data_IF_106795581303
#
_entry.id   IF_106795581303
#
_cell.length_a   1.000
_cell.length_b   1.000
_cell.length_c   1.000
_cell.angle_alpha   90.00
_cell.angle_beta   90.00
_cell.angle_gamma   90.00
#
_symmetry.space_group_name_H-M   'P 1'
#
loop_
_entity.id
_entity.type
_entity.pdbx_description
1 polymer ?
#
# COMPACT_ATOMS: atom_id res chain seq x y z
N UNK A 1 -24.24 1.11 34.63
CA UNK A 1 -23.67 1.44 35.51
C UNK A 1 -24.71 2.16 36.31
N UNK A 2 -24.58 1.74 38.08
CA UNK A 2 -25.69 2.87 39.14
C UNK A 2 -25.09 3.64 40.12
N UNK A 3 -25.24 4.69 40.22
CA UNK A 3 -25.01 5.19 41.47
C UNK A 3 -26.45 5.68 42.02
N UNK A 4 -26.10 5.76 43.48
CA UNK A 4 -26.90 5.15 44.81
C UNK A 4 -26.50 6.02 45.52
N UNK A 5 -27.83 7.21 45.74
CA UNK A 5 -27.57 8.43 47.07
C UNK A 5 -28.24 8.33 48.17
N UNK A 6 -27.69 8.86 49.18
CA UNK A 6 -28.10 8.55 50.47
C UNK A 6 -28.17 9.85 51.16
N UNK A 7 -28.84 9.78 52.41
CA UNK A 7 -28.72 11.18 53.53
C UNK A 7 -27.36 11.59 54.07
N UNK A 8 -27.36 12.90 54.42
CA UNK A 8 -25.95 12.89 54.97
C UNK A 8 -24.51 12.88 54.28
N UNK A 9 -24.55 12.18 53.35
CA UNK A 9 -23.68 12.40 52.59
C UNK A 9 -23.04 13.27 51.53
N UNK A 10 -23.26 14.73 51.87
CA UNK A 10 -23.16 15.54 50.75
C UNK A 10 -22.88 15.58 49.38
N UNK A 11 -23.86 15.18 49.16
CA UNK A 11 -23.83 14.30 47.56
C UNK A 11 -22.58 13.32 47.39
N UNK A 12 -22.07 12.44 47.70
CA UNK A 12 -21.32 11.56 48.13
C UNK A 12 -21.84 10.38 47.75
N UNK A 13 -21.59 9.47 46.82
CA UNK A 13 -22.27 8.07 46.34
C UNK A 13 -22.02 6.77 47.44
N UNK A 14 -22.88 6.34 47.45
CA UNK A 14 -22.19 5.72 48.71
C UNK A 14 -21.45 4.06 48.10
N UNK A 15 -21.80 3.69 46.68
CA UNK A 15 -21.24 1.84 46.74
C UNK A 15 -21.25 2.40 44.78
N UNK A 16 -20.09 1.98 43.87
CA UNK A 16 -19.73 1.97 42.98
C UNK A 16 -19.33 0.56 42.49
N UNK A 17 -20.92 -0.43 41.80
CA UNK A 17 -21.39 -1.30 41.59
C UNK A 17 -20.96 -1.65 39.97
N UNK A 18 -20.40 -2.11 39.55
CA UNK A 18 -20.33 -2.82 37.52
C UNK A 18 -20.87 -3.69 37.87
N UNK A 19 -22.12 -3.59 37.10
CA UNK A 19 -23.54 -4.53 36.21
C UNK A 19 -23.33 -4.90 35.17
N UNK A 20 -22.08 -5.15 34.73
CA UNK A 20 -22.30 -6.25 33.15
C UNK A 20 -23.50 -6.24 32.80
N UNK A 21 -23.80 -5.42 31.42
CA UNK A 21 -25.24 -5.85 30.58
C UNK A 21 -25.13 -6.64 29.25
N UNK A 22 -25.36 -8.30 29.84
CA UNK A 22 -25.18 -9.54 28.15
C UNK A 22 -26.13 -10.08 27.94
N UNK A 23 -27.79 -9.73 28.93
CA UNK A 23 -28.58 -10.19 28.02
C UNK A 23 -29.79 -9.57 29.26
N UNK A 24 -31.64 -9.85 28.02
CA UNK A 24 -32.39 -8.98 28.52
C UNK A 24 -33.72 -10.24 28.91
N UNK A 25 -33.18 -10.45 29.47
CA UNK A 25 -33.94 -12.10 30.07
C UNK A 25 -34.97 -11.29 31.33
N UNK A 26 -35.92 -12.58 31.97
CA UNK A 26 -36.45 -11.96 32.56
C UNK A 26 -35.73 -12.25 33.77
N UNK A 27 -34.98 -13.18 34.27
CA UNK A 27 -34.22 -14.29 35.54
C UNK A 27 -33.39 -12.68 35.47
N UNK A 28 -32.61 -12.01 34.74
CA UNK A 28 -31.26 -10.97 35.17
C UNK A 28 -32.06 -9.53 35.21
N UNK A 29 -33.57 -9.41 35.02
CA UNK A 29 -33.96 -8.18 35.83
C UNK A 29 -34.80 -8.07 37.32
N UNK A 30 -35.03 -9.62 37.12
CA UNK A 30 -35.10 -9.85 38.92
C UNK A 30 -34.08 -10.29 39.83
N UNK A 31 -33.38 -10.48 39.43
CA UNK A 31 -31.95 -10.37 39.97
C UNK A 31 -31.10 -8.95 40.22
N UNK A 32 -31.02 -8.19 39.00
CA UNK A 32 -30.83 -6.95 39.37
C UNK A 32 -31.97 -6.25 40.51
N UNK A 33 -32.80 -5.89 40.09
CA UNK A 33 -34.23 -5.53 41.44
C UNK A 33 -33.86 -6.40 42.83
N UNK A 34 -33.61 -7.26 42.79
CA UNK A 34 -33.49 -8.04 44.52
C UNK A 34 -32.14 -7.32 44.92
N UNK A 35 -31.03 -7.39 43.84
CA UNK A 35 -29.73 -6.71 44.24
C UNK A 35 -29.63 -5.20 44.51
N UNK A 36 -30.74 -4.68 44.09
CA UNK A 36 -31.05 -2.71 43.86
C UNK A 36 -31.94 -2.81 45.73
N UNK A 37 -32.74 -3.64 46.10
CA UNK A 37 -33.71 -4.26 47.46
C UNK A 37 -32.36 -4.38 47.92
N UNK A 38 -31.41 -5.41 48.34
CA UNK A 38 -30.65 -5.97 49.06
C UNK A 38 -29.46 -5.02 49.38
N UNK A 39 -29.09 -3.52 48.35
CA UNK A 39 -28.41 -2.52 48.48
C UNK A 39 -28.82 -1.51 49.44
N UNK A 40 -30.34 -0.83 49.50
CA UNK A 40 -31.19 -0.68 50.25
C UNK A 40 -31.25 -1.16 51.30
N UNK A 41 -31.78 -2.43 51.62
CA UNK A 41 -31.67 -3.15 52.57
C UNK A 41 -29.92 -2.54 53.87
N UNK A 42 -28.89 -3.03 53.03
CA UNK A 42 -27.47 -2.57 53.99
C UNK A 42 -27.49 -1.63 53.97
N UNK A 43 -27.95 -0.39 53.78
CA UNK A 43 -27.50 0.90 53.82
C UNK A 43 -28.65 1.63 54.52
N UNK A 44 -29.34 0.59 54.90
CA UNK A 44 -30.44 1.13 56.36
C UNK A 44 -30.14 0.73 57.41
N UNK A 45 -29.51 -0.55 57.42
CA UNK A 45 -29.28 -1.77 58.22
C UNK A 45 -28.00 -1.41 58.70
N UNK A 46 -26.96 -1.59 58.13
CA UNK A 46 -25.31 -1.05 58.31
C UNK A 46 -24.24 0.24 58.34
N UNK A 47 -25.48 1.18 57.63
CA UNK A 47 -24.98 2.34 58.18
C UNK A 47 -25.99 3.41 58.98
N UNK A 48 -27.11 3.22 58.97
CA UNK A 48 -28.38 3.98 59.37
C UNK A 48 -28.82 4.98 58.28
N UNK A 49 -28.97 4.54 56.97
CA UNK A 49 -28.96 5.62 55.89
C UNK A 49 -29.89 4.87 54.87
N UNK A 50 -31.09 6.27 54.92
CA UNK A 50 -32.26 5.92 53.51
C UNK A 50 -31.65 6.59 52.14
N UNK A 51 -31.56 5.35 51.53
CA UNK A 51 -30.94 5.58 50.03
C UNK A 51 -32.34 6.00 49.04
N UNK A 52 -32.57 7.85 49.05
CA UNK A 52 -33.54 7.91 48.35
C UNK A 52 -33.36 8.06 46.65
N UNK A 53 -32.86 8.13 45.52
CA UNK A 53 -32.58 8.05 44.65
C UNK A 53 -31.52 7.59 44.21
N UNK A 54 -31.45 7.08 42.71
CA UNK A 54 -30.35 6.08 41.85
C UNK A 54 -30.44 7.18 40.82
N UNK A 55 -29.35 7.27 40.22
CA UNK A 55 -28.50 7.30 38.57
C UNK A 55 -28.15 6.21 37.92
N UNK A 56 -28.73 6.30 36.80
CA UNK A 56 -28.19 5.54 36.07
C UNK A 56 -28.31 5.45 34.33
N UNK A 57 -27.70 4.98 33.31
CA UNK A 57 -27.33 5.07 32.36
C UNK A 57 -28.74 4.94 31.81
N UNK A 58 -29.05 5.09 30.58
CA UNK A 58 -30.33 5.14 29.84
C UNK A 58 -31.30 3.73 29.48
N UNK A 59 -29.95 2.56 29.98
CA UNK A 59 -30.54 1.88 28.86
C UNK A 59 -31.85 1.39 29.17
N UNK A 60 -32.91 0.56 28.55
CA UNK A 60 -34.01 0.43 28.74
C UNK A 60 -34.43 -0.50 30.35
N UNK A 61 -33.71 -1.66 30.40
CA UNK A 61 -33.50 -2.79 31.87
C UNK A 61 -33.18 -1.28 33.36
N UNK A 62 -32.30 -0.46 33.18
CA UNK A 62 -31.77 0.49 33.79
C UNK A 62 -32.91 0.93 34.05
N UNK A 63 -34.03 1.51 33.45
CA UNK A 63 -34.76 2.84 33.49
C UNK A 63 -36.02 1.74 34.27
N UNK A 64 -36.48 0.55 33.33
CA UNK A 64 -37.35 -0.40 34.14
C UNK A 64 -36.87 -0.85 35.65
N UNK A 65 -35.88 -1.28 35.87
CA UNK A 65 -34.87 -1.75 37.40
C UNK A 65 -35.08 -0.34 38.59
N UNK A 66 -35.07 0.89 37.96
CA UNK A 66 -35.32 2.82 38.93
C UNK A 66 -36.96 2.50 39.14
N UNK A 67 -37.48 2.28 38.09
CA UNK A 67 -39.21 2.27 38.20
C UNK A 67 -39.84 1.23 38.98
N UNK A 68 -39.15 0.36 39.62
CA UNK A 68 -39.38 -1.06 40.12
C UNK A 68 -38.75 -1.42 41.87
N UNK A 69 -38.11 -0.13 41.73
CA UNK A 69 -37.70 -0.07 43.19
C UNK A 69 -38.48 1.32 43.41
N UNK A 70 -38.24 1.15 44.71
CA UNK A 70 -39.59 2.82 45.16
C UNK A 70 -38.62 3.98 45.43
N UNK A 71 -37.71 4.28 44.79
CA UNK A 71 -36.60 4.94 44.75
C UNK A 71 -37.14 6.33 43.45
N UNK A 72 -36.65 7.52 43.87
CA UNK A 72 -36.18 8.50 42.62
C UNK A 72 -35.26 7.93 41.76
N UNK A 73 -35.69 7.64 40.39
CA UNK A 73 -35.05 7.70 39.24
C UNK A 73 -34.72 8.74 38.30
N UNK A 74 -33.13 8.90 38.15
CA UNK A 74 -33.23 10.35 37.15
C UNK A 74 -31.97 9.67 36.31
N UNK A 75 -31.99 9.83 34.85
CA UNK A 75 -30.84 9.59 34.01
C UNK A 75 -29.85 10.00 33.96
N UNK A 76 -28.49 9.68 33.79
CA UNK A 76 -26.96 10.05 33.90
C UNK A 76 -26.84 11.22 32.63
N UNK A 77 -27.04 12.54 33.30
CA UNK A 77 -26.57 13.59 32.47
C UNK A 77 -25.38 13.43 30.67
N UNK A 78 -24.21 12.76 32.29
CA UNK A 78 -22.92 12.41 30.70
C UNK A 78 -23.27 11.61 29.70
N UNK A 79 -24.32 10.43 30.33
CA UNK A 79 -24.76 9.63 29.56
C UNK A 79 -25.86 10.17 27.49
N UNK A 80 -26.69 11.15 28.46
CA UNK A 80 -27.47 12.11 27.69
C UNK A 80 -26.47 12.82 26.65
N UNK A 81 -25.87 13.64 27.06
CA UNK A 81 -24.29 14.39 26.60
C UNK A 81 -23.69 13.43 26.20
N UNK A 82 -23.13 12.34 25.59
CA UNK A 82 -22.77 11.27 24.82
C UNK A 82 -23.77 10.92 23.94
N UNK A 83 -24.94 10.83 24.11
CA UNK A 83 -25.52 10.22 23.21
C UNK A 83 -26.02 11.48 21.83
N UNK A 84 -26.25 12.84 22.90
CA UNK A 84 -26.39 13.97 22.02
C UNK A 84 -24.95 14.37 20.96
N UNK A 85 -24.23 13.84 21.79
CA UNK A 85 -22.71 13.60 20.63
C UNK A 85 -22.52 13.17 19.22
N UNK A 86 -23.13 11.96 19.63
CA UNK A 86 -23.47 11.11 18.60
C UNK A 86 -24.20 11.32 17.25
N UNK A 87 -25.53 11.98 18.16
CA UNK A 87 -26.26 12.13 17.08
C UNK A 87 -26.27 13.67 16.22
N UNK A 88 -25.19 14.07 16.87
CA UNK A 88 -24.36 15.04 16.19
C UNK A 88 -23.82 15.20 15.00
N UNK A 89 -22.78 14.02 14.93
CA UNK A 89 -22.04 13.35 14.17
C UNK A 89 -22.76 12.83 13.12
N UNK A 90 -22.31 13.00 11.74
CA UNK A 90 -22.41 12.42 10.75
C UNK A 90 -21.89 10.84 10.91
N UNK A 91 -22.74 9.67 10.52
CA UNK A 91 -22.59 8.44 11.06
C UNK A 91 -21.28 8.37 9.64
N UNK A 92 -21.52 8.41 8.46
CA UNK A 92 -20.42 8.61 7.19
C UNK A 92 -19.23 8.54 7.20
N UNK A 93 -19.08 10.06 7.75
CA UNK A 93 -17.68 10.84 8.24
C UNK A 93 -16.74 9.82 9.40
N UNK A 94 -17.55 9.76 10.22
CA UNK A 94 -17.23 8.88 11.49
C UNK A 94 -16.63 7.69 11.10
N UNK A 95 -17.33 6.72 10.44
CA UNK A 95 -16.79 5.72 9.87
C UNK A 95 -15.76 5.68 9.03
N UNK A 96 -15.83 6.46 8.18
CA UNK A 96 -15.27 6.83 6.96
C UNK A 96 -13.55 7.47 7.82
N UNK A 97 -13.61 8.17 9.08
CA UNK A 97 -12.29 8.29 10.14
C UNK A 97 -12.12 7.00 10.37
N UNK A 98 -12.51 6.64 10.98
CA UNK A 98 -12.30 5.08 11.60
C UNK A 98 -11.67 3.85 11.04
N UNK A 99 -12.11 3.74 9.76
CA UNK A 99 -11.92 2.69 8.56
C UNK A 99 -10.35 3.46 7.82
N UNK A 100 -10.05 5.16 7.85
CA UNK A 100 -8.60 5.40 7.88
C UNK A 100 -7.53 5.00 9.16
N UNK A 101 -8.05 4.95 9.83
CA UNK A 101 -7.27 5.01 12.12
C UNK A 101 -6.91 3.28 11.81
N UNK A 102 -7.87 2.30 11.42
CA UNK A 102 -8.20 1.00 11.05
C UNK A 102 -6.60 0.43 10.30
N UNK A 103 -6.72 1.06 9.31
CA UNK A 103 -6.03 0.68 8.65
C UNK A 103 -4.70 0.61 8.98
N UNK A 104 -4.19 1.96 9.49
CA UNK A 104 -2.59 1.89 10.02
C UNK A 104 -2.35 1.47 11.53
N UNK A 105 -3.44 0.86 11.94
CA UNK A 105 -4.02 0.29 13.28
C UNK A 105 -3.24 -1.48 13.16
N UNK A 106 -4.01 -2.15 12.08
CA UNK A 106 -4.07 -2.92 11.76
C UNK A 106 -2.21 -3.93 11.40
N UNK A 107 -1.94 -2.71 10.21
CA UNK A 107 -0.54 -2.90 10.02
C UNK A 107 0.26 -2.36 10.91
N UNK A 108 1.70 -3.02 10.66
CA UNK A 108 2.85 -2.75 11.71
C UNK A 108 3.08 -0.56 11.72
N UNK A 109 2.36 -0.49 10.78
CA UNK A 109 2.44 0.98 10.62
C UNK A 109 2.17 2.10 12.07
N UNK A 110 1.50 1.69 12.83
CA UNK A 110 1.23 2.18 14.16
C UNK A 110 2.51 2.47 14.69
N UNK A 111 3.33 1.28 14.74
CA UNK A 111 4.57 1.95 15.03
C UNK A 111 5.58 2.75 14.40
N UNK A 112 5.36 2.30 13.09
CA UNK A 112 5.98 4.00 12.50
C UNK A 112 5.67 5.03 12.19
N UNK A 113 4.38 5.00 13.00
CA UNK A 113 4.09 6.17 13.08
C UNK A 113 4.48 7.14 14.60
N UNK A 114 4.39 6.37 15.62
CA UNK A 114 4.95 6.42 16.90
C UNK A 114 6.54 6.85 16.46
N UNK A 115 7.30 5.79 16.32
CA UNK A 115 8.61 6.35 15.96
C UNK A 115 8.85 7.39 15.43
N UNK A 116 8.49 8.07 14.44
CA UNK A 116 8.69 9.26 13.64
C UNK A 116 7.86 10.72 14.65
N UNK A 117 7.13 10.17 15.70
CA UNK A 117 7.09 11.19 16.16
C UNK A 117 5.21 11.38 16.52
N UNK A 118 4.56 10.79 16.05
CA UNK A 118 2.97 10.55 15.96
C UNK A 118 2.51 9.98 17.30
N UNK A 119 1.53 10.07 17.08
CA UNK A 119 0.44 8.99 18.47
C UNK A 119 0.00 8.02 18.31
N UNK A 120 -0.25 7.15 19.32
CA UNK A 120 -1.16 5.98 19.10
C UNK A 120 -2.50 5.72 19.03
N UNK A 121 -2.55 4.98 18.00
CA UNK A 121 -4.23 4.96 17.16
C UNK A 121 -5.01 4.90 18.18
N UNK A 122 -6.25 5.95 17.62
CA UNK A 122 -7.57 5.47 18.86
C UNK A 122 -8.71 5.94 17.68
N UNK A 123 -9.53 4.56 18.00
CA UNK A 123 -10.25 3.99 17.35
C UNK A 123 -11.69 4.46 17.87
N UNK A 124 -12.59 5.13 17.20
CA UNK A 124 -13.53 5.23 18.25
C UNK A 124 -15.18 4.24 18.09
N UNK A 125 -15.35 4.29 19.58
CA UNK A 125 -16.09 3.04 20.37
C UNK A 125 -17.05 3.75 20.17
N UNK A 126 -18.42 2.88 20.19
CA UNK A 126 -20.07 3.57 20.25
C UNK A 126 -20.31 3.38 22.17
N UNK A 127 -19.42 2.50 22.86
CA UNK A 127 -19.26 2.36 24.34
C UNK A 127 -19.26 3.51 25.38
N UNK A 128 -17.69 4.26 24.54
CA UNK A 128 -17.01 5.23 25.62
C UNK A 128 -17.20 6.44 25.52
N UNK A 129 -16.97 6.98 26.32
CA UNK A 129 -17.24 8.80 26.29
C UNK A 129 -16.18 9.29 25.70
N UNK A 130 -16.67 10.14 24.63
CA UNK A 130 -15.81 11.15 23.93
C UNK A 130 -14.81 10.34 22.86
N UNK A 131 -15.43 9.47 22.58
CA UNK A 131 -14.08 8.39 21.19
C UNK A 131 -14.29 9.12 20.23
N UNK A 132 -15.41 9.54 19.97
CA UNK A 132 -15.31 10.04 18.43
C UNK A 132 -14.62 11.35 18.19
N UNK A 133 -14.44 12.15 19.74
CA UNK A 133 -13.63 13.45 19.38
C UNK A 133 -12.47 13.03 19.47
N UNK A 134 -11.89 11.56 19.97
CA UNK A 134 -10.59 11.38 20.46
C UNK A 134 -10.14 11.04 19.37
N UNK A 135 -10.67 9.87 18.56
CA UNK A 135 -10.13 9.32 17.39
C UNK A 135 -10.26 10.48 16.23
N UNK A 136 -11.48 11.69 15.79
CA UNK A 136 -10.86 12.65 15.06
C UNK A 136 -9.89 13.85 15.04
N UNK A 137 -9.51 13.76 16.79
CA UNK A 137 -7.96 14.37 16.91
C UNK A 137 -7.08 13.26 17.32
N UNK A 138 -7.32 12.39 17.08
CA UNK A 138 -6.17 11.49 16.82
C UNK A 138 -5.38 11.26 15.30
N UNK A 139 -6.68 11.30 14.21
CA UNK A 139 -6.49 11.36 12.72
C UNK A 139 -5.87 12.71 12.35
N UNK A 140 -6.29 13.59 12.90
CA UNK A 140 -5.73 15.05 12.36
C UNK A 140 -4.16 15.09 13.33
N UNK A 141 -4.24 14.97 14.63
CA UNK A 141 -2.86 14.69 14.68
C UNK A 141 -1.63 13.89 13.90
N UNK A 142 -2.37 12.62 13.56
CA UNK A 142 -1.48 11.93 12.73
C UNK A 142 -1.27 12.17 11.12
N UNK A 143 -2.33 12.75 11.03
CA UNK A 143 -2.57 13.10 9.14
C UNK A 143 -1.24 13.28 8.60
N UNK A 144 -0.30 14.14 8.68
CA UNK A 144 0.27 14.75 8.09
C UNK A 144 1.87 13.23 7.89
N UNK A 145 1.94 12.50 8.67
CA UNK A 145 2.57 11.30 9.20
C UNK A 145 1.81 10.12 8.31
N UNK A 146 0.86 10.10 8.28
CA UNK A 146 -0.17 8.96 7.46
C UNK A 146 -0.19 9.38 5.73
N UNK A 147 0.28 10.48 5.46
CA UNK A 147 -0.09 11.11 4.07
C UNK A 147 1.36 10.70 3.65
N UNK A 148 2.51 11.15 4.52
CA UNK A 148 3.72 10.97 3.81
C UNK A 148 4.49 9.16 4.14
N UNK A 149 3.31 8.59 4.76
CA UNK A 149 3.93 6.80 4.87
C UNK A 149 2.72 6.64 3.42
N UNK A 150 1.65 6.90 3.36
CA UNK A 150 1.27 6.44 2.04
C UNK A 150 1.75 6.88 0.99
N UNK A 151 2.21 8.22 0.69
CA UNK A 151 3.03 8.69 -0.37
C UNK A 151 4.50 7.46 -0.92
N UNK A 152 5.15 7.31 0.39
CA UNK A 152 6.06 6.49 0.54
C UNK A 152 5.21 5.25 -0.39
N UNK A 153 4.73 4.56 0.67
CA UNK A 153 4.50 2.92 -0.34
C UNK A 153 3.74 3.31 -1.66
N UNK A 154 3.19 4.48 -2.08
CA UNK A 154 3.08 4.64 -3.52
C UNK A 154 4.21 4.66 -4.51
N UNK A 155 4.77 5.55 -3.89
CA UNK A 155 6.14 5.62 -4.49
C UNK A 155 6.88 4.12 -4.54
N UNK A 156 7.10 3.46 -3.90
CA UNK A 156 7.29 2.02 -3.51
C UNK A 156 6.63 1.41 -4.81
N UNK A 157 5.70 1.41 -4.40
CA UNK A 157 4.66 0.73 -5.17
C UNK A 157 5.07 0.53 -7.14
N UNK A 158 5.14 1.56 -7.67
CA UNK A 158 5.63 2.22 -8.64
C UNK A 158 7.17 1.82 -9.24
N UNK A 159 8.04 1.82 -8.23
CA UNK A 159 9.27 1.77 -8.38
C UNK A 159 8.73 -0.25 -8.55
N UNK A 160 8.56 -0.59 -7.34
CA UNK A 160 8.46 -2.42 -7.05
C UNK A 160 7.73 -2.83 -8.70
N UNK A 161 6.84 -2.50 -9.21
CA UNK A 161 6.28 -2.71 -10.75
C UNK A 161 7.38 -2.91 -11.92
N UNK A 162 7.96 -1.38 -11.87
CA UNK A 162 9.07 -1.66 -12.70
C UNK A 162 10.16 -2.40 -12.62
N UNK A 163 10.67 -3.05 -11.47
CA UNK A 163 12.27 -3.45 -10.93
C UNK A 163 11.46 -4.87 -11.08
N UNK A 164 10.16 -5.08 -11.23
CA UNK A 164 9.42 -6.55 -11.38
C UNK A 164 8.98 -7.16 -12.98
N UNK A 165 8.88 -6.03 -13.12
CA UNK A 165 8.89 -6.21 -15.34
C UNK A 165 10.22 -6.43 -15.89
N UNK A 166 11.51 -5.25 -15.41
CA UNK A 166 12.57 -5.61 -15.31
C UNK A 166 13.33 -6.77 -15.56
N UNK A 167 13.07 -7.90 -14.02
CA UNK A 167 14.02 -9.03 -13.89
C UNK A 167 12.74 -10.13 -14.64
N UNK A 168 11.55 -9.68 -15.51
CA UNK A 168 11.31 -11.10 -16.50
C UNK A 168 12.59 -11.88 -17.45
N UNK A 169 12.30 -13.20 -17.31
CA UNK A 169 12.83 -14.01 -18.44
C UNK A 169 12.57 -13.47 -19.76
N UNK A 170 12.03 -13.00 -20.06
CA UNK A 170 11.54 -12.50 -21.61
C UNK A 170 11.81 -11.02 -22.17
N UNK A 171 12.12 -9.85 -20.44
CA UNK A 171 12.42 -8.82 -20.57
C UNK A 171 14.00 -8.43 -20.98
N UNK A 172 13.78 -7.60 -22.08
CA UNK A 172 15.47 -6.96 -22.46
C UNK A 172 15.50 -5.50 -22.43
N UNK A 173 16.73 -5.22 -23.00
CA UNK A 173 17.27 -3.70 -22.52
C UNK A 173 16.47 -2.83 -23.16
N UNK A 174 15.76 -2.90 -24.56
CA UNK A 174 14.95 -2.38 -25.16
C UNK A 174 13.43 -2.10 -24.36
N UNK A 175 13.20 -3.07 -23.75
CA UNK A 175 11.68 -3.22 -22.94
C UNK A 175 11.69 -2.61 -21.59
N UNK A 176 13.18 -2.22 -21.14
CA UNK A 176 13.31 -1.57 -20.08
C UNK A 176 13.67 0.03 -20.36
N UNK A 177 14.22 -0.20 -21.20
CA UNK A 177 13.86 1.17 -21.51
C UNK A 177 12.44 1.95 -21.67
N UNK A 178 11.93 1.34 -22.00
CA UNK A 178 10.18 1.59 -22.30
C UNK A 178 9.64 2.02 -20.98
N UNK A 179 9.78 1.00 -20.04
CA UNK A 179 9.65 1.11 -18.62
C UNK A 179 10.00 2.02 -18.03
N UNK A 180 11.34 2.30 -17.86
CA UNK A 180 12.34 3.33 -17.33
C UNK A 180 11.49 4.73 -18.13
N UNK A 181 11.20 5.17 -18.90
CA UNK A 181 10.54 6.26 -19.55
C UNK A 181 8.62 6.60 -19.51
N UNK A 182 8.40 5.37 -19.01
CA UNK A 182 7.04 5.53 -18.78
C UNK A 182 7.09 5.46 -17.08
N UNK A 183 7.99 5.31 -16.68
CA UNK A 183 8.17 5.61 -14.99
C UNK A 183 7.20 7.04 -14.76
N UNK A 184 6.07 6.70 -14.06
CA UNK A 184 5.27 7.95 -13.82
C UNK A 184 5.54 7.61 -12.08
N UNK A 185 5.92 8.39 -11.56
CA UNK A 185 5.46 8.98 -9.98
C UNK A 185 4.48 10.10 -9.74
N UNK A 186 3.29 9.35 -9.10
CA UNK A 186 2.04 10.34 -8.86
C UNK A 186 2.46 11.20 -7.53
N UNK A 187 3.44 11.91 -7.42
CA UNK A 187 3.68 12.47 -6.04
C UNK A 187 4.04 13.67 -6.64
N UNK A 188 3.63 14.92 -6.76
CA UNK A 188 4.27 16.09 -6.60
C UNK A 188 4.69 16.70 -5.81
N UNK A 189 6.15 16.60 -5.96
CA UNK A 189 7.31 16.40 -4.85
C UNK A 189 8.57 16.85 -5.70
N UNK A 190 8.76 17.94 -6.13
CA UNK A 190 9.91 18.57 -6.98
C UNK A 190 11.13 18.07 -6.97
N UNK A 191 11.56 17.96 -5.57
CA UNK A 191 12.69 16.49 -5.03
C UNK A 191 12.96 15.54 -5.87
N UNK A 192 11.47 15.01 -5.53
CA UNK A 192 11.74 13.90 -5.84
C UNK A 192 11.46 13.00 -7.24
N UNK A 193 10.73 14.43 -7.92
CA UNK A 193 10.90 14.04 -9.26
C UNK A 193 12.24 14.58 -9.94
N UNK A 194 13.25 15.41 -9.34
CA UNK A 194 14.54 15.51 -9.65
C UNK A 194 15.43 14.65 -9.45
N UNK A 195 15.04 13.53 -8.26
CA UNK A 195 16.07 12.44 -7.78
C UNK A 195 15.77 10.85 -9.05
N UNK A 196 14.46 11.28 -9.45
CA UNK A 196 13.63 10.68 -10.59
C UNK A 196 14.34 10.69 -11.78
N UNK A 197 14.09 11.92 -11.94
CA UNK A 197 14.97 12.16 -13.45
C UNK A 197 16.25 12.13 -13.67
N UNK A 198 17.29 12.20 -12.67
CA UNK A 198 18.32 11.92 -12.09
C UNK A 198 18.75 10.63 -12.68
N UNK A 199 18.65 9.75 -12.45
CA UNK A 199 18.56 8.42 -12.13
C UNK A 199 17.63 7.79 -13.74
N UNK A 200 16.52 8.65 -13.85
CA UNK A 200 15.98 7.79 -15.43
C UNK A 200 17.16 8.12 -16.36
N UNK A 201 18.08 9.04 -16.56
CA UNK A 201 18.89 10.30 -17.27
C UNK A 201 20.06 8.94 -17.09
N UNK A 202 20.60 8.37 -16.18
CA UNK A 202 21.64 7.60 -15.40
C UNK A 202 21.17 6.17 -15.93
N UNK A 203 20.21 5.93 -16.38
CA UNK A 203 19.84 4.57 -17.04
C UNK A 203 19.87 4.08 -18.38
N UNK A 204 19.41 5.41 -18.74
CA UNK A 204 19.31 5.47 -19.92
C UNK A 204 20.25 5.93 -20.70
N UNK A 205 21.60 5.26 -21.33
CA UNK A 205 22.69 5.14 -21.58
C UNK A 205 22.71 4.85 -23.26
N UNK A 206 23.49 5.28 -24.39
CA UNK A 206 23.67 5.13 -25.33
C UNK A 206 23.05 3.87 -26.08
N UNK A 207 23.56 2.81 -25.16
CA UNK A 207 23.35 1.10 -26.07
C UNK A 207 22.04 0.85 -25.30
N UNK A 208 21.57 1.28 -24.36
CA UNK A 208 19.74 1.06 -24.02
C UNK A 208 18.80 2.25 -25.00
N UNK A 209 19.02 3.26 -25.50
CA UNK A 209 18.46 4.26 -26.26
C UNK A 209 18.61 3.64 -27.72
N UNK A 210 19.78 3.30 -28.23
CA UNK A 210 19.81 2.34 -29.52
C UNK A 210 19.17 1.31 -29.17
N UNK A 211 19.15 0.55 -28.49
CA UNK A 211 18.79 -1.02 -28.53
C UNK A 211 17.21 -0.69 -28.88
N UNK A 212 16.44 0.76 -28.01
CA UNK A 212 15.23 0.94 -28.64
C UNK A 212 15.20 1.31 -29.68
N UNK A 213 15.61 2.18 -30.54
CA UNK A 213 15.45 3.10 -31.36
C UNK A 213 15.58 2.09 -32.57
N UNK A 214 16.45 0.89 -32.69
CA UNK A 214 16.35 -0.53 -33.14
C UNK A 214 15.19 -1.09 -32.68
N UNK A 215 14.58 -0.98 -32.09
CA UNK A 215 13.25 -2.33 -31.93
C UNK A 215 12.28 -1.89 -33.15
N UNK A 216 11.74 -2.74 -33.67
CA UNK A 216 10.93 -2.75 -34.52
C UNK A 216 9.55 -2.08 -34.24
N UNK A 217 9.31 -1.96 -32.89
CA UNK A 217 8.12 -1.49 -32.18
C UNK A 217 8.10 -0.23 -31.91
N UNK A 218 9.23 -0.37 -30.99
CA UNK A 218 9.19 1.23 -30.21
C UNK A 218 10.06 2.59 -31.34
N UNK A 219 10.49 1.82 -31.86
CA UNK A 219 11.83 3.23 -32.44
C UNK A 219 11.85 4.62 -32.19
N UNK A 220 12.14 4.39 -31.25
CA UNK A 220 12.66 5.54 -30.05
C UNK A 220 11.19 6.82 -30.30
N UNK A 221 10.59 6.13 -30.25
CA UNK A 221 9.26 7.13 -30.15
C UNK A 221 8.89 7.91 -28.56
N UNK A 222 9.36 7.45 -27.62
CA UNK A 222 9.37 8.05 -26.79
C UNK A 222 9.75 9.21 -26.35
N UNK A 223 11.30 9.03 -26.74
CA UNK A 223 12.54 10.10 -26.98
C UNK A 223 12.94 10.68 -27.76
N UNK A 224 12.45 10.55 -29.25
CA UNK A 224 12.80 11.25 -30.49
C UNK A 224 12.53 12.58 -30.46
N UNK A 225 11.96 13.12 -29.44
CA UNK A 225 12.46 14.71 -29.31
C UNK A 225 12.67 15.09 -28.57
N UNK A 226 13.28 14.54 -27.68
CA UNK A 226 14.56 14.69 -26.69
C UNK A 226 16.22 14.81 -27.39
N UNK A 227 16.44 15.75 -27.93
CA UNK A 227 17.56 15.55 -28.83
C UNK A 227 18.90 14.95 -28.23
N UNK A 228 19.02 15.63 -26.78
CA UNK A 228 20.03 14.53 -25.93
C UNK A 228 20.22 13.21 -25.69
N UNK A 229 19.14 12.26 -25.79
CA UNK A 229 18.76 11.24 -26.02
C UNK A 229 19.14 10.82 -27.45
N UNK A 230 18.29 11.26 -28.29
CA UNK A 230 18.27 11.04 -29.51
C UNK A 230 19.85 11.44 -30.30
N UNK A 231 20.48 12.34 -29.99
CA UNK A 231 21.82 12.11 -30.46
C UNK A 231 22.79 11.29 -30.05
N UNK A 232 22.44 11.02 -28.35
CA UNK A 232 23.58 9.59 -28.22
C UNK A 232 23.08 8.54 -28.60
N UNK A 233 21.53 8.22 -28.58
CA UNK A 233 21.28 6.78 -29.52
C UNK A 233 22.04 6.66 -30.84
N UNK A 234 22.21 7.94 -32.18
CA UNK A 234 22.39 8.12 -33.11
C UNK A 234 23.57 7.87 -33.33
N UNK A 235 25.00 8.50 -32.33
CA UNK A 235 26.10 8.61 -31.83
C UNK A 235 26.65 7.34 -31.81
N UNK A 236 26.01 6.30 -30.92
CA UNK A 236 26.37 5.13 -30.43
C UNK A 236 26.00 4.25 -31.89
N UNK A 237 25.12 4.64 -32.51
CA UNK A 237 24.97 3.35 -33.52
C UNK A 237 26.06 3.64 -34.94
N UNK A 238 26.31 5.14 -35.01
CA UNK A 238 27.34 5.59 -35.96
C UNK A 238 28.45 4.84 -35.59
N UNK A 239 29.05 5.36 -34.34
CA UNK A 239 30.76 4.45 -33.98
C UNK A 239 30.50 2.48 -33.93
N UNK A 240 29.00 1.96 -34.02
CA UNK A 240 29.30 0.51 -34.14
C UNK A 240 28.83 -0.01 -35.50
N UNK A 241 28.39 1.00 -36.73
CA UNK A 241 28.37 0.56 -37.94
C UNK A 241 29.49 1.43 -39.00
N UNK A 242 29.95 2.42 -38.46
CA UNK A 242 31.06 2.85 -39.42
C UNK A 242 30.48 3.47 -40.40
N UNK A 243 31.34 2.65 -41.34
CA UNK A 243 31.09 2.75 -43.23
C UNK A 243 29.87 2.09 -43.50
N UNK A 244 29.03 1.66 -42.60
CA UNK A 244 27.54 0.89 -42.50
C UNK A 244 26.57 1.42 -42.46
N UNK A 245 26.47 3.21 -42.01
CA UNK A 245 25.68 3.73 -41.15
C UNK A 245 24.54 3.85 -42.17
N UNK A 246 24.89 3.73 -43.75
CA UNK A 246 23.33 4.02 -44.84
C UNK A 246 22.47 2.67 -44.72
N UNK A 247 23.16 1.52 -43.72
CA UNK A 247 21.88 0.77 -43.52
C UNK A 247 20.86 0.82 -42.85
N UNK A 248 21.23 1.84 -41.78
CA UNK A 248 20.71 2.69 -40.65
C UNK A 248 19.81 3.80 -41.07
N UNK A 249 20.07 4.79 -41.91
CA UNK A 249 19.06 5.60 -42.73
C UNK A 249 18.20 4.36 -43.60
N UNK A 250 18.29 3.55 -43.88
CA UNK A 250 17.45 2.89 -44.48
C UNK A 250 16.29 2.45 -43.66
N UNK A 251 16.89 1.79 -42.42
CA UNK A 251 15.41 1.76 -41.53
C UNK A 251 14.95 2.65 -41.04
N UNK A 252 15.44 3.75 -40.77
CA UNK A 252 15.16 4.92 -40.23
C UNK A 252 13.88 5.60 -41.50
N UNK A 253 14.51 5.52 -43.12
CA UNK A 253 13.45 5.73 -43.99
C UNK A 253 12.68 4.61 -44.41
N UNK A 254 12.65 3.31 -43.69
CA UNK A 254 11.95 2.58 -44.01
C UNK A 254 11.77 1.97 -45.63
N UNK A 255 12.90 2.04 -46.05
CA UNK A 255 13.14 1.80 -47.28
C UNK A 255 13.23 0.00 -47.97
N UNK A 256 13.19 -0.72 -48.59
CA UNK A 256 13.31 -1.90 -49.05
C UNK A 256 13.08 -2.97 -48.05
N UNK A 257 13.51 -3.76 -47.74
CA UNK A 257 12.42 -5.02 -46.53
C UNK A 257 11.67 -4.11 -45.48
N UNK A 258 12.54 -3.28 -45.62
CA UNK A 258 12.09 -2.79 -44.02
C UNK A 258 10.37 -2.27 -44.13
N UNK A 259 10.40 -2.03 -45.24
CA UNK A 259 8.67 -1.35 -45.94
C UNK A 259 7.61 -2.21 -45.42
N UNK A 260 7.88 -3.79 -45.95
CA UNK A 260 7.21 -4.53 -45.86
C UNK A 260 7.19 -5.14 -44.69
N UNK A 261 8.52 -5.65 -43.86
CA UNK A 261 8.32 -6.12 -42.37
C UNK A 261 7.42 -5.03 -41.56
N UNK A 262 7.62 -3.88 -41.39
CA UNK A 262 6.84 -3.37 -40.61
C UNK A 262 5.32 -2.83 -40.92
N UNK A 263 5.12 -3.01 -42.14
CA UNK A 263 3.65 -3.33 -42.61
C UNK A 263 2.84 -4.43 -42.02
N UNK A 264 3.39 -5.33 -42.41
CA UNK A 264 3.33 -6.99 -41.53
C UNK A 264 3.17 -6.80 -40.19
N UNK A 265 3.58 -5.71 -39.44
CA UNK A 265 3.21 -5.65 -37.98
C UNK A 265 3.41 -7.02 -37.25
N UNK A 266 3.43 -7.30 -35.76
CA UNK A 266 3.37 -8.58 -34.91
C UNK A 266 4.58 -9.51 -35.16
N UNK A 267 5.55 -8.85 -35.81
CA UNK A 267 6.88 -9.89 -35.84
C UNK A 267 7.54 -9.93 -34.87
N UNK A 268 8.02 -10.59 -33.77
CA UNK A 268 9.16 -10.74 -32.79
C UNK A 268 9.95 -9.91 -33.00
N UNK A 269 10.90 -8.65 -32.19
CA UNK A 269 11.73 -8.34 -32.23
C UNK A 269 13.40 -8.95 -33.21
N UNK A 270 13.31 -10.33 -32.73
CA UNK A 270 14.75 -10.97 -32.86
C UNK A 270 14.28 -11.70 -34.67
N UNK A 271 13.38 -11.94 -34.61
CA UNK A 271 12.84 -12.39 -35.82
C UNK A 271 12.65 -11.51 -37.15
N UNK A 272 12.65 -10.09 -36.96
CA UNK A 272 12.58 -9.09 -37.91
C UNK A 272 13.83 -8.95 -38.23
N UNK A 273 14.64 -8.38 -37.40
CA UNK A 273 16.06 -8.44 -37.69
C UNK A 273 16.47 -9.92 -38.66
N UNK A 274 16.75 -11.07 -37.81
CA UNK A 274 17.20 -12.33 -38.71
C UNK A 274 16.29 -11.73 -40.10
N UNK A 275 15.21 -12.08 -40.10
CA UNK A 275 14.67 -11.54 -42.18
C UNK A 275 15.56 -10.37 -42.43
N UNK A 276 15.92 -9.55 -42.34
CA UNK A 276 16.34 -8.02 -42.53
C UNK A 276 17.87 -8.28 -43.09
N UNK A 277 19.09 -9.80 -42.19
CA UNK A 277 19.61 -9.99 -42.34
C UNK A 277 20.49 -10.09 -43.98
N UNK A 278 19.72 -10.76 -44.31
CA UNK A 278 20.44 -10.60 -46.12
C UNK A 278 20.02 -9.61 -46.58
N UNK A 279 19.78 -8.39 -46.27
CA UNK A 279 20.17 -6.97 -47.19
C UNK A 279 20.89 -6.02 -46.42
N UNK A 280 20.73 -6.40 -44.59
CA UNK A 280 21.33 -5.73 -44.34
C UNK A 280 22.23 -6.05 -43.03
N UNK A 281 23.01 -6.78 -43.14
CA UNK A 281 23.79 -8.09 -42.48
C UNK A 281 24.39 -6.97 -40.94
N UNK A 282 25.40 -5.74 -41.76
CA UNK A 282 26.00 -5.02 -40.15
C UNK A 282 24.72 -4.39 -39.64
N UNK A 283 23.69 -3.74 -39.78
CA UNK A 283 22.80 -3.24 -38.56
C UNK A 283 21.50 -4.19 -38.30
N UNK A 284 21.54 -5.39 -38.75
CA UNK A 284 20.56 -7.07 -38.06
C UNK A 284 21.47 -7.30 -37.39
N UNK A 285 22.71 -7.13 -37.26
CA UNK A 285 23.87 -8.23 -36.20
C UNK A 285 23.85 -7.29 -35.44
N UNK A 286 23.97 -5.91 -35.25
CA UNK A 286 24.16 -5.00 -34.35
C UNK A 286 22.98 -4.70 -33.35
N UNK A 287 21.65 -4.91 -33.98
CA UNK A 287 20.16 -4.74 -33.20
C UNK A 287 19.91 -6.22 -32.61
N UNK A 288 20.04 -7.37 -33.55
CA UNK A 288 20.42 -8.43 -32.60
C UNK A 288 21.26 -8.26 -31.55
N UNK A 289 22.46 -8.16 -31.49
CA UNK A 289 22.91 -8.01 -29.95
C UNK A 289 22.68 -7.39 -29.31
N UNK A 290 22.26 -6.22 -29.66
CA UNK A 290 21.17 -5.50 -28.60
C UNK A 290 19.84 -5.86 -27.79
N UNK A 291 19.09 -6.48 -28.58
CA UNK A 291 17.59 -6.67 -28.40
C UNK A 291 17.82 -8.14 -27.28
N UNK A 292 19.04 -9.08 -27.65
CA UNK A 292 19.15 -10.18 -26.76
C UNK A 292 20.30 -9.48 -25.84
N UNK A 293 20.11 -8.26 -25.48
CA UNK A 293 20.59 -8.35 -23.60
C UNK A 293 19.96 -8.20 -22.63
N UNK A 294 19.97 -9.15 -21.88
CA UNK A 294 18.74 -9.42 -20.29
C UNK A 294 19.07 -7.77 -19.50
N UNK A 295 17.64 -7.48 -19.32
CA UNK A 295 17.58 -6.35 -18.45
C UNK A 295 18.09 -6.45 -17.40
N UNK A 296 18.50 -7.56 -16.68
CA UNK A 296 18.66 -7.49 -15.40
C UNK A 296 19.88 -8.87 -15.25
N UNK A 297 20.57 -8.72 -14.04
CA UNK A 297 21.12 -9.62 -13.72
C UNK A 297 20.42 -10.46 -12.48
N UNK A 298 19.85 -10.30 -12.43
CA UNK A 298 18.87 -11.14 -11.52
C UNK A 298 18.11 -12.45 -12.42
N UNK A 299 18.04 -12.17 -13.61
CA UNK A 299 17.75 -13.03 -14.82
C UNK A 299 18.54 -14.26 -14.73
N UNK A 300 20.05 -13.57 -14.61
CA UNK A 300 20.78 -14.38 -15.07
C UNK A 300 21.15 -15.11 -13.45
N UNK A 301 21.12 -14.47 -12.63
CA UNK A 301 21.18 -15.29 -11.48
C UNK A 301 19.89 -16.28 -10.99
N UNK A 302 19.30 -16.16 -11.55
CA UNK A 302 17.93 -16.89 -11.30
C UNK A 302 18.19 -18.65 -11.98
N UNK A 303 18.67 -17.98 -13.44
CA UNK A 303 19.32 -19.39 -13.80
C UNK A 303 20.01 -20.07 -13.31
N UNK A 304 21.09 -19.49 -12.28
CA UNK A 304 22.42 -20.38 -11.95
C UNK A 304 21.79 -20.27 -11.04
N UNK A 305 20.96 -20.39 -9.79
CA UNK A 305 20.09 -20.85 -9.06
C UNK A 305 19.66 -21.87 -9.69
N UNK A 306 18.20 -21.68 -10.10
CA UNK A 306 17.85 -22.91 -10.39
C UNK A 306 19.05 -24.17 -11.00
N UNK A 307 20.09 -23.31 -11.44
CA UNK A 307 21.33 -24.18 -12.55
C UNK A 307 21.53 -25.09 -11.11
N UNK A 308 22.06 -24.26 -9.84
CA UNK A 308 22.70 -24.89 -8.53
C UNK A 308 21.87 -26.18 -8.33
N UNK A 309 20.58 -25.67 -7.77
CA UNK A 309 19.60 -26.77 -7.73
C UNK A 309 19.55 -28.18 -8.04
N UNK A 310 19.73 -28.34 -9.72
CA UNK A 310 19.57 -29.22 -10.75
C UNK A 310 21.15 -30.08 -10.85
N UNK A 311 22.36 -28.94 -10.53
CA UNK A 311 22.89 -29.42 -9.68
C UNK A 311 23.84 -29.81 -8.26
N UNK A 312 22.60 -29.91 -7.68
CA UNK A 312 22.80 -30.04 -5.95
C UNK A 312 23.33 -31.42 -5.95
N UNK A 313 24.15 -31.76 -4.80
CA UNK A 313 25.06 -33.05 -4.61
C UNK A 313 24.27 -34.23 -4.84
N UNK A 314 23.10 -34.38 -4.83
CA UNK A 314 21.65 -34.79 -4.76
C UNK A 314 21.77 -35.72 -6.19
N UNK A 315 21.81 -34.94 -7.30
CA UNK A 315 21.33 -35.25 -8.84
C UNK A 315 22.24 -35.83 -9.95
N UNK A 316 23.18 -35.28 -10.02
CA UNK A 316 24.21 -35.74 -10.80
C UNK A 316 25.63 -35.15 -10.35
N UNK A 317 26.87 -35.93 -10.87
CA UNK A 317 28.32 -35.87 -10.88
C UNK A 317 28.50 -35.69 -13.08
N UNK A 318 28.42 -34.17 -13.22
CA UNK A 318 28.37 -33.61 -14.54
C UNK A 318 29.96 -32.82 -14.04
N UNK A 319 30.69 -33.07 -15.20
CA UNK A 319 31.80 -32.56 -15.14
C UNK A 319 31.78 -30.92 -15.54
N UNK A 320 32.66 -30.12 -15.39
CA UNK A 320 32.42 -28.52 -15.78
C UNK A 320 32.30 -28.49 -16.85
N UNK A 321 32.65 -29.03 -18.13
CA UNK A 321 32.98 -28.92 -19.03
C UNK A 321 31.78 -29.77 -19.90
N UNK A 322 31.10 -30.73 -19.79
CA UNK A 322 29.92 -30.89 -19.43
C UNK A 322 28.66 -30.25 -19.25
N UNK A 323 29.09 -29.67 -18.14
CA UNK A 323 27.82 -28.42 -18.03
C UNK A 323 28.15 -27.25 -18.60
N UNK A 324 29.29 -26.78 -18.92
CA UNK A 324 28.71 -25.67 -19.60
C UNK A 324 28.37 -25.77 -21.25
N UNK A 325 28.65 -26.97 -22.00
CA UNK A 325 27.94 -27.62 -23.22
C UNK A 325 26.42 -27.38 -22.73
N UNK A 326 25.91 -27.38 -21.69
CA UNK A 326 24.52 -27.69 -21.71
C UNK A 326 23.53 -25.99 -21.17
N UNK A 327 24.69 -25.01 -20.83
CA UNK A 327 24.34 -23.17 -20.77
C UNK A 327 24.80 -23.26 -22.43
N UNK A 328 25.07 -23.71 -23.60
CA UNK A 328 25.59 -22.95 -24.38
C UNK A 328 24.40 -23.50 -25.55
N UNK A 329 24.10 -24.65 -25.58
CA UNK A 329 22.74 -25.56 -26.34
C UNK A 329 21.55 -24.50 -26.53
#
# INVERSE_FOLDING_TARGET
>A
MVHVFADELNGKCCKRNKWLANNNSRQERKYRRWKMEEAVEIAKTNYNKTIYAGVSDNAPVMTAMGKAVNLWHAGCSSHHGNLLAKDLIDKSFAESINTILRTFKASNLEREIIENGGTKIKLACETRWCSYRDAFRCCLKNLDMMKKIINFIVLSDSVCSLINKCQQSNFTIPDAAEEWMKLNVPIEDEKIQEIVQKRIDKVLTPILLAANLLHPHYQGKQFRHNDKYYSQAIEFIRNELNESYHEMEAYENKVGIFESLLKKGNIPPKLFWQMAENSYPVLSQLAQRLINIPSSSAQIERLFSNWSFVHSCLRNRLTPERSEKIMIS
#
